data_IF_006079340574
#
_entry.id   IF_006079340574
#
_cell.length_a   1.000
_cell.length_b   1.000
_cell.length_c   1.000
_cell.angle_alpha   90.00
_cell.angle_beta   90.00
_cell.angle_gamma   90.00
#
_symmetry.space_group_name_H-M   'P 1'
#
loop_
_entity.id
_entity.type
_entity.pdbx_description
1 polymer ?
#
# COMPACT_ATOMS: atom_id res chain seq x y z
N UNK A 1 2.20 2.47 43.29
CA UNK A 1 1.75 2.16 41.93
C UNK A 1 1.23 2.87 41.03
N UNK A 2 0.56 4.49 41.59
CA UNK A 2 -0.07 5.67 39.94
C UNK A 2 1.23 5.98 39.14
N UNK A 3 2.64 6.00 39.85
CA UNK A 3 3.50 6.91 39.21
C UNK A 3 3.99 6.58 38.43
N UNK A 4 4.60 5.04 38.33
CA UNK A 4 5.34 4.29 37.97
C UNK A 4 4.04 4.18 35.95
N UNK A 5 2.51 3.93 36.80
CA UNK A 5 1.34 3.64 35.89
C UNK A 5 1.87 5.18 34.88
N UNK A 6 1.79 6.12 35.16
CA UNK A 6 1.64 7.45 35.05
C UNK A 6 3.09 7.75 33.79
N UNK A 7 3.94 7.19 34.62
CA UNK A 7 5.23 7.49 33.85
C UNK A 7 4.91 6.41 32.40
N UNK A 8 4.25 5.28 32.52
CA UNK A 8 4.39 4.42 31.02
C UNK A 8 3.76 4.94 29.90
N UNK A 9 2.58 5.66 30.46
CA UNK A 9 1.63 6.60 29.40
C UNK A 9 2.38 7.71 28.74
N UNK A 10 3.10 8.54 29.64
CA UNK A 10 4.08 9.45 29.34
C UNK A 10 4.56 8.86 28.27
N UNK A 11 5.74 8.31 28.40
CA UNK A 11 6.91 7.43 27.81
C UNK A 11 5.98 6.81 26.46
N UNK A 12 4.84 5.69 26.27
CA UNK A 12 4.10 5.41 25.83
C UNK A 12 3.89 6.78 24.14
N UNK A 13 3.09 7.82 24.64
CA UNK A 13 2.77 8.59 24.14
C UNK A 13 4.10 9.88 23.68
N UNK A 14 4.92 9.57 23.70
CA UNK A 14 6.40 10.02 23.66
C UNK A 14 7.09 8.71 22.57
N UNK A 15 6.94 8.03 22.83
CA UNK A 15 7.18 6.98 21.79
C UNK A 15 6.60 7.14 20.42
N UNK A 16 5.25 6.66 20.64
CA UNK A 16 4.49 6.99 19.17
C UNK A 16 4.19 8.38 18.26
N UNK A 17 4.53 9.43 19.11
CA UNK A 17 5.22 11.06 18.42
C UNK A 17 6.30 10.80 17.92
N UNK A 18 7.35 10.32 18.23
CA UNK A 18 8.34 10.23 17.68
C UNK A 18 8.67 9.62 16.60
N UNK A 19 7.43 8.11 16.95
CA UNK A 19 7.68 7.02 15.92
C UNK A 19 6.62 7.63 14.86
N UNK A 20 5.81 8.49 14.79
CA UNK A 20 4.82 9.07 13.66
C UNK A 20 5.78 10.29 13.12
N UNK A 21 6.45 11.14 13.94
CA UNK A 21 7.19 11.58 13.33
C UNK A 21 8.20 11.39 12.43
N UNK A 22 9.03 10.21 12.40
CA UNK A 22 10.09 9.46 11.99
C UNK A 22 9.30 8.76 10.64
N UNK A 23 8.31 8.06 10.72
CA UNK A 23 7.44 7.71 9.30
C UNK A 23 7.48 8.90 8.70
N UNK A 24 6.77 9.82 8.93
CA UNK A 24 6.03 11.03 8.33
C UNK A 24 7.28 11.46 7.64
N UNK A 25 8.63 11.35 7.92
CA UNK A 25 9.80 11.99 7.52
C UNK A 25 10.48 11.53 6.02
N UNK A 26 10.44 10.11 7.25
CA UNK A 26 10.41 9.09 5.70
C UNK A 26 9.54 9.07 4.66
N UNK A 27 8.68 9.05 4.63
CA UNK A 27 7.47 8.97 3.79
C UNK A 27 7.52 10.32 2.80
N UNK A 28 7.75 11.52 3.35
CA UNK A 28 8.43 12.87 3.07
C UNK A 28 9.55 12.98 2.32
N UNK A 29 10.51 12.31 2.34
CA UNK A 29 11.95 12.56 1.59
C UNK A 29 11.49 11.30 0.31
N UNK A 30 10.86 10.30 0.27
CA UNK A 30 10.40 9.30 -0.61
C UNK A 30 9.43 9.98 -1.28
N UNK A 31 8.64 10.71 -0.87
CA UNK A 31 7.51 11.61 -2.11
C UNK A 31 8.71 12.60 -2.79
N UNK A 32 9.37 13.18 -1.86
CA UNK A 32 10.53 14.10 -3.13
C UNK A 32 11.17 13.08 -3.76
N UNK A 33 11.95 12.09 -3.48
CA UNK A 33 13.15 11.42 -4.61
C UNK A 33 12.12 11.03 -6.35
N UNK A 34 10.44 10.84 -5.62
CA UNK A 34 9.31 10.66 -6.45
C UNK A 34 9.05 12.00 -7.54
N UNK A 35 8.97 13.06 -6.44
CA UNK A 35 8.76 13.83 -7.75
C UNK A 35 9.82 14.20 -8.63
N UNK A 36 11.36 13.87 -7.74
CA UNK A 36 12.46 14.52 -8.54
C UNK A 36 12.83 13.60 -9.69
N UNK A 37 12.56 12.13 -9.73
CA UNK A 37 13.04 10.79 -10.09
C UNK A 37 11.31 9.72 -10.74
N UNK A 38 10.66 11.12 -11.39
CA UNK A 38 9.43 10.86 -11.43
C UNK A 38 9.32 9.18 -12.96
N UNK A 39 10.56 9.40 -13.73
CA UNK A 39 10.37 8.43 -15.11
C UNK A 39 11.00 7.40 -13.77
N UNK A 40 12.08 7.24 -13.01
CA UNK A 40 12.57 5.92 -12.24
C UNK A 40 12.06 5.50 -11.56
N UNK A 41 10.99 5.97 -11.20
CA UNK A 41 10.01 5.87 -9.60
C UNK A 41 9.05 5.08 -10.53
N UNK A 42 8.19 5.43 -11.61
CA UNK A 42 7.29 4.80 -12.30
C UNK A 42 7.95 3.47 -13.25
N UNK A 43 9.02 3.38 -13.32
CA UNK A 43 9.80 2.10 -13.73
C UNK A 43 10.07 1.41 -12.71
N UNK A 44 10.53 1.33 -11.57
CA UNK A 44 10.34 0.31 -10.09
C UNK A 44 8.72 0.07 -10.16
N UNK A 45 7.93 0.79 -10.09
CA UNK A 45 6.85 0.52 -9.55
C UNK A 45 6.31 -0.41 -10.67
N UNK A 46 6.25 0.35 -11.91
CA UNK A 46 5.88 -1.04 -12.71
C UNK A 46 5.98 -2.47 -12.26
N UNK A 47 7.85 -2.58 -12.82
CA UNK A 47 8.15 -4.02 -12.28
C UNK A 47 7.71 -4.82 -11.16
N UNK A 48 7.65 -3.71 -9.75
CA UNK A 48 6.62 -3.94 -8.42
C UNK A 48 5.66 -4.82 -9.13
N UNK A 49 4.54 -4.09 -9.90
CA UNK A 49 3.25 -4.65 -10.29
C UNK A 49 3.48 -5.43 -10.92
N UNK A 50 4.51 -5.64 -11.90
CA UNK A 50 4.32 -7.00 -12.69
C UNK A 50 4.78 -8.44 -11.97
N UNK A 51 6.23 -8.11 -11.29
CA UNK A 51 5.95 -9.24 -10.25
C UNK A 51 5.21 -9.71 -8.87
N UNK A 52 4.37 -8.67 -8.52
CA UNK A 52 2.89 -9.40 -7.62
C UNK A 52 2.38 -10.07 -8.22
N UNK A 53 1.72 -9.19 -9.48
CA UNK A 53 0.92 -9.79 -10.45
C UNK A 53 1.17 -11.31 -10.27
N UNK A 54 2.35 -11.72 -11.37
CA UNK A 54 3.00 -13.07 -11.69
C UNK A 54 3.03 -13.97 -10.23
N UNK A 55 3.25 -13.19 -9.38
CA UNK A 55 3.34 -14.52 -7.96
C UNK A 55 1.74 -14.71 -7.46
N UNK A 56 0.82 -13.37 -7.51
CA UNK A 56 -0.45 -14.14 -7.31
C UNK A 56 -0.96 -14.98 -8.46
N UNK A 57 -0.57 -14.90 -10.07
CA UNK A 57 -1.37 -16.17 -11.02
C UNK A 57 -0.18 -17.59 -10.24
N UNK A 58 0.89 -17.41 -9.69
CA UNK A 58 1.32 -18.66 -9.34
C UNK A 58 0.71 -18.97 -8.59
N UNK A 59 0.25 -18.25 -7.22
CA UNK A 59 0.00 -19.04 -6.06
C UNK A 59 -1.65 -19.30 -6.50
N UNK A 60 -2.20 -18.99 -7.52
CA UNK A 60 -3.68 -19.07 -7.91
C UNK A 60 -3.22 -20.38 -8.47
N UNK A 61 -2.59 -21.36 -9.33
CA UNK A 61 -1.96 -22.07 -10.53
C UNK A 61 -1.72 -23.61 -8.92
N UNK A 62 -0.76 -22.81 -7.58
CA UNK A 62 -0.29 -23.99 -7.03
C UNK A 62 -1.31 -24.13 -5.75
N UNK A 63 -2.48 -23.24 -5.93
CA UNK A 63 -3.57 -24.10 -4.30
C UNK A 63 -4.59 -23.70 -5.06
N UNK A 64 -5.46 -24.61 -4.55
CA UNK A 64 -7.17 -25.48 -5.49
C UNK A 64 -7.77 -24.89 -4.51
N UNK A 65 -8.23 -24.56 -3.68
CA UNK A 65 -9.40 -24.00 -3.04
C UNK A 65 -9.72 -23.02 -2.25
N UNK A 66 -8.93 -22.67 -1.27
CA UNK A 66 -9.01 -21.53 -0.40
C UNK A 66 -8.38 -20.57 -0.86
N UNK A 67 -7.51 -20.12 -1.88
CA UNK A 67 -6.98 -18.75 -2.06
C UNK A 67 -7.12 -18.11 -3.37
N UNK A 68 -8.70 -18.86 -3.92
CA UNK A 68 -9.24 -18.49 -5.67
C UNK A 68 -9.86 -17.04 -5.45
N UNK A 69 -10.58 -16.60 -4.36
CA UNK A 69 -11.17 -15.77 -4.28
C UNK A 69 -10.62 -14.72 -3.68
N UNK A 70 -8.83 -14.41 -3.17
CA UNK A 70 -8.34 -13.60 -2.36
C UNK A 70 -7.44 -12.93 -3.48
N UNK A 71 -7.30 -14.55 -4.13
CA UNK A 71 -5.85 -13.69 -5.39
C UNK A 71 -6.83 -12.96 -6.73
N UNK A 72 -7.91 -13.63 -7.16
CA UNK A 72 -8.28 -13.29 -7.98
C UNK A 72 -8.42 -11.73 -8.22
N UNK A 73 -9.01 -11.04 -6.71
CA UNK A 73 -9.08 -9.84 -6.26
C UNK A 73 -8.18 -9.10 -6.25
N UNK A 74 -6.78 -9.57 -5.45
CA UNK A 74 -5.33 -9.01 -5.83
C UNK A 74 -4.88 -8.89 -7.29
N UNK A 75 -5.25 -9.53 -8.28
CA UNK A 75 -5.25 -9.94 -9.48
C UNK A 75 -5.95 -8.16 -10.14
N UNK A 76 -7.18 -7.94 -9.79
CA UNK A 76 -8.05 -7.13 -10.39
C UNK A 76 -7.68 -5.87 -10.07
N UNK A 77 -7.17 -5.63 -8.54
CA UNK A 77 -6.42 -4.53 -8.25
C UNK A 77 -5.48 -4.23 -8.61
N UNK A 78 -4.54 -5.25 -8.76
CA UNK A 78 -3.35 -5.03 -9.72
C UNK A 78 -3.26 -4.57 -11.01
N UNK A 79 -4.53 -4.73 -11.69
CA UNK A 79 -5.21 -4.16 -12.89
C UNK A 79 -5.07 -2.68 -12.73
N UNK A 80 -5.94 -2.87 -11.77
CA UNK A 80 -6.41 -1.31 -11.53
C UNK A 80 -5.55 -0.37 -10.78
N UNK A 81 -4.36 -0.64 -10.31
CA UNK A 81 -2.95 -0.16 -10.38
C UNK A 81 -2.52 0.04 -11.32
N UNK A 82 -2.13 -0.39 -12.36
CA UNK A 82 -1.96 -0.36 -13.53
C UNK A 82 -2.22 0.77 -14.31
N UNK A 83 -3.77 0.79 -14.00
CA UNK A 83 -4.42 2.01 -15.05
C UNK A 83 -3.95 3.25 -13.81
N UNK A 84 -3.96 3.02 -12.56
CA UNK A 84 -3.33 4.92 -12.17
C UNK A 84 -1.95 5.01 -12.16
N UNK A 85 -1.58 3.92 -12.41
CA UNK A 85 0.29 4.45 -13.07
C UNK A 85 0.24 4.73 -14.67
N UNK A 86 -0.89 5.26 -15.09
CA UNK A 86 -0.59 5.66 -16.42
C UNK A 86 -0.55 7.62 -16.45
N UNK A 87 -1.59 7.36 -15.00
CA UNK A 87 -1.43 8.73 -15.03
C UNK A 87 -0.46 9.37 -13.61
N UNK A 88 0.03 8.78 -13.45
CA UNK A 88 1.40 9.00 -12.74
C UNK A 88 2.56 10.23 -13.47
N UNK A 89 2.89 11.45 -12.87
CA UNK A 89 3.19 11.33 -11.03
C UNK A 89 1.93 12.24 -10.36
N UNK A 90 0.74 12.62 -11.05
CA UNK A 90 -0.38 13.37 -10.66
C UNK A 90 -1.88 12.31 -10.64
N UNK A 91 -1.95 11.83 -9.35
CA UNK A 91 -3.01 10.79 -9.50
C UNK A 91 -4.19 12.31 -8.96
N UNK A 92 -5.43 12.36 -9.63
CA UNK A 92 -6.53 12.79 -9.16
C UNK A 92 -6.93 12.55 -7.73
N UNK A 93 -7.47 12.80 -6.97
CA UNK A 93 -7.99 12.30 -5.90
C UNK A 93 -9.67 12.11 -6.04
N UNK A 94 -9.71 12.24 -6.87
CA UNK A 94 -11.38 12.18 -7.44
C UNK A 94 -11.03 11.28 -8.82
N UNK A 95 -10.18 10.77 -9.12
CA UNK A 95 -9.99 10.03 -10.61
C UNK A 95 -10.97 8.79 -10.07
N UNK A 96 -12.01 8.56 -11.44
CA UNK A 96 -12.78 6.98 -10.89
C UNK A 96 -11.62 5.55 -11.18
N UNK A 97 -10.64 5.95 -11.31
CA UNK A 97 -9.79 4.69 -11.20
C UNK A 97 -9.27 4.40 -9.81
N UNK A 98 -8.75 5.85 -9.39
CA UNK A 98 -8.55 5.86 -7.54
C UNK A 98 -9.64 6.01 -6.57
N UNK A 99 -11.11 6.39 -7.04
CA UNK A 99 -12.44 5.36 -6.31
C UNK A 99 -11.73 4.04 -6.24
N UNK A 100 -11.79 4.02 -7.10
CA UNK A 100 -12.71 1.89 -7.44
C UNK A 100 -11.36 0.51 -6.78
N UNK A 101 -10.07 1.70 -6.83
CA UNK A 101 -8.99 0.94 -6.18
C UNK A 101 -8.86 1.06 -4.26
N UNK A 102 -9.36 2.16 -4.02
CA UNK A 102 -9.82 2.29 -2.69
C UNK A 102 -11.28 1.40 -2.26
N UNK A 103 -12.45 1.08 -3.29
CA UNK A 103 -13.10 0.37 -2.74
C UNK A 103 -12.54 -1.40 -2.94
N UNK A 104 -11.40 -1.32 -3.65
CA UNK A 104 -11.17 -2.97 -3.89
C UNK A 104 -10.31 -3.19 -2.54
N UNK A 105 -9.29 -2.05 -2.12
CA UNK A 105 -8.90 -2.41 -1.33
C UNK A 105 -9.10 -2.87 0.03
N UNK A 106 -10.74 -2.27 0.41
CA UNK A 106 -11.69 -2.53 1.27
C UNK A 106 -11.84 -4.16 1.13
N UNK A 107 -12.41 -4.29 0.01
CA UNK A 107 -12.47 -5.33 -0.21
C UNK A 107 -11.57 -6.59 -0.29
N UNK A 108 -10.47 -6.34 -0.93
CA UNK A 108 -9.19 -7.40 -0.25
C UNK A 108 -8.72 -7.65 0.73
N UNK A 109 -9.13 -6.14 1.86
CA UNK A 109 -8.82 -6.43 3.14
C UNK A 109 -9.82 -7.56 3.84
N UNK A 110 -11.05 -7.12 3.45
CA UNK A 110 -11.72 -8.06 3.92
C UNK A 110 -11.84 -9.61 3.77
N UNK A 111 -11.55 -9.94 2.99
CA UNK A 111 -11.76 -11.24 2.54
C UNK A 111 -10.25 -12.05 2.71
N UNK A 112 -8.79 -11.25 3.61
CA UNK A 112 -7.45 -11.33 3.80
C UNK A 112 -7.78 -11.79 4.91
N UNK A 113 -8.49 -11.21 5.92
CA UNK A 113 -8.84 -11.67 7.56
C UNK A 113 -10.72 -12.00 7.94
#
# INVERSE_FOLDING_TARGET
MWFMYALSWMAFIIIAICLTISVAAGMYYVAELIEEYTTIAKRIIRFILITVTVLNILLLVLETQFTWTLCSIGVLSNIIYFFILSEFPFIGFLSPTFLFSMVLLIIHHYFAF
#
